data_IF_193038216133
#
_entry.id   IF_193038216133
#
_cell.length_a   1.000
_cell.length_b   1.000
_cell.length_c   1.000
_cell.angle_alpha   90.00
_cell.angle_beta   90.00
_cell.angle_gamma   90.00
#
_symmetry.space_group_name_H-M   'P 1'
#
loop_
_entity.id
_entity.type
_entity.pdbx_description
1 polymer ?
#
# COMPACT_ATOMS: atom_id res chain seq x y z
N UNK A 1 -0.59 -33.01 20.13
CA UNK A 1 -1.04 -32.77 19.18
C UNK A 1 -0.61 -31.80 18.29
N UNK A 2 -1.24 -32.42 17.20
CA UNK A 2 0.19 -32.16 15.89
C UNK A 2 -0.35 -31.01 15.61
N UNK A 3 -1.30 -30.36 15.80
CA UNK A 3 -1.69 -28.55 15.54
C UNK A 3 -0.27 -27.70 15.84
N UNK A 4 -0.41 -27.93 17.00
CA UNK A 4 0.98 -27.73 18.10
C UNK A 4 2.10 -26.78 17.03
N UNK A 5 2.65 -28.14 16.90
CA UNK A 5 4.25 -27.97 16.09
C UNK A 5 3.72 -27.54 14.68
N UNK A 6 2.19 -27.19 14.02
CA UNK A 6 2.63 -26.41 12.78
C UNK A 6 2.17 -25.32 13.57
N UNK A 7 1.57 -24.44 14.59
CA UNK A 7 1.89 -23.20 15.24
C UNK A 7 3.14 -22.61 15.52
N UNK A 8 4.01 -23.52 15.67
CA UNK A 8 5.47 -23.17 16.24
C UNK A 8 6.53 -22.87 15.02
N UNK A 9 6.16 -23.89 14.34
CA UNK A 9 6.71 -23.23 13.31
C UNK A 9 6.01 -21.90 12.71
N UNK A 10 5.32 -21.63 12.16
CA UNK A 10 4.45 -20.47 11.70
C UNK A 10 5.17 -18.93 12.72
N UNK A 11 5.14 -19.06 13.55
CA UNK A 11 5.49 -18.26 15.22
C UNK A 11 7.23 -18.27 15.01
N UNK A 12 7.87 -19.03 14.84
CA UNK A 12 9.40 -19.05 14.24
C UNK A 12 9.78 -18.74 12.80
N UNK A 13 8.81 -18.56 11.91
CA UNK A 13 8.91 -17.93 10.97
C UNK A 13 8.83 -16.89 11.07
N UNK A 14 7.82 -15.94 11.29
CA UNK A 14 7.71 -15.14 11.57
C UNK A 14 8.17 -14.03 12.48
N UNK A 15 9.12 -14.83 13.63
CA UNK A 15 9.81 -13.74 14.33
C UNK A 15 11.16 -14.05 13.57
N UNK A 16 11.43 -15.06 12.81
CA UNK A 16 12.61 -14.69 12.14
C UNK A 16 12.73 -13.90 11.25
N UNK A 17 11.52 -14.07 10.14
CA UNK A 17 11.49 -12.75 9.33
C UNK A 17 11.36 -11.48 9.64
N UNK A 18 11.03 -11.46 11.26
CA UNK A 18 10.96 -9.69 11.46
C UNK A 18 12.32 -9.63 12.12
N UNK A 19 12.68 -10.43 12.35
CA UNK A 19 14.36 -9.94 12.98
C UNK A 19 15.38 -9.84 12.25
N UNK A 20 14.83 -10.60 10.21
CA UNK A 20 15.91 -10.39 9.74
C UNK A 20 15.41 -8.95 8.65
N UNK A 21 14.16 -8.64 8.90
CA UNK A 21 14.16 -7.42 8.29
C UNK A 21 14.05 -6.13 8.93
N UNK A 22 14.50 -6.26 10.81
CA UNK A 22 15.07 -5.11 11.85
C UNK A 22 16.37 -5.06 11.08
N UNK A 23 17.46 -6.32 11.18
CA UNK A 23 18.73 -6.09 10.97
C UNK A 23 18.56 -5.45 9.18
N UNK A 24 18.32 -5.69 8.63
CA UNK A 24 18.68 -5.12 6.96
C UNK A 24 18.11 -3.60 7.54
N UNK A 25 16.97 -3.31 7.93
CA UNK A 25 16.61 -2.04 8.20
C UNK A 25 17.87 -0.84 9.10
N UNK A 26 18.29 -1.84 9.82
CA UNK A 26 19.17 -0.61 10.47
C UNK A 26 20.55 -1.01 9.98
N UNK A 27 20.77 -1.82 8.86
CA UNK A 27 22.20 -2.49 7.99
C UNK A 27 21.57 -0.96 7.39
N UNK A 28 20.95 -0.59 6.80
CA UNK A 28 20.32 0.07 5.76
C UNK A 28 20.52 1.62 6.50
N UNK A 29 20.13 1.56 7.28
CA UNK A 29 20.17 3.35 8.68
C UNK A 29 21.89 3.64 8.37
N UNK A 30 22.32 2.59 8.97
CA UNK A 30 23.95 2.52 9.34
C UNK A 30 24.88 2.92 7.69
N UNK A 31 24.58 2.39 6.77
CA UNK A 31 25.09 2.69 5.67
C UNK A 31 24.59 4.05 4.61
N UNK A 32 23.81 4.43 4.98
CA UNK A 32 23.00 5.39 4.41
C UNK A 32 22.20 6.79 4.99
N UNK A 33 21.89 6.06 6.20
CA UNK A 33 21.62 7.72 7.40
C UNK A 33 20.19 8.16 6.74
N UNK A 34 19.62 8.81 8.18
CA UNK A 34 18.30 9.69 7.59
C UNK A 34 17.14 8.64 7.21
N UNK A 35 16.73 8.05 6.88
CA UNK A 35 15.99 6.88 6.73
C UNK A 35 14.90 6.70 7.63
N UNK A 36 15.16 6.12 8.44
CA UNK A 36 14.38 6.10 10.16
C UNK A 36 13.30 7.79 10.03
N UNK A 37 14.01 8.12 10.41
CA UNK A 37 13.67 9.51 10.78
C UNK A 37 12.67 10.33 9.53
N UNK A 38 12.94 9.82 8.07
CA UNK A 38 11.87 10.52 7.16
C UNK A 38 10.94 9.32 6.83
N UNK A 39 11.07 8.10 7.47
CA UNK A 39 9.55 7.17 7.51
C UNK A 39 8.67 7.23 8.78
N UNK A 40 9.71 7.61 10.16
CA UNK A 40 8.82 7.54 11.70
C UNK A 40 7.30 8.17 11.65
N UNK A 41 7.48 9.08 11.16
CA UNK A 41 6.18 10.17 10.95
C UNK A 41 4.62 9.06 10.10
N UNK A 42 5.19 8.81 8.75
CA UNK A 42 3.83 7.59 7.97
C UNK A 42 3.73 6.54 8.98
N UNK A 43 4.71 5.49 9.38
CA UNK A 43 4.83 4.14 10.32
C UNK A 43 3.93 4.45 11.95
N UNK A 44 4.08 6.00 12.35
CA UNK A 44 3.19 6.03 13.20
C UNK A 44 2.11 6.30 12.83
N UNK A 45 1.83 6.99 11.93
CA UNK A 45 0.54 7.03 11.18
C UNK A 45 -0.58 5.91 11.17
N UNK A 46 0.60 4.97 10.09
CA UNK A 46 0.00 3.72 9.97
C UNK A 46 -0.46 2.42 11.16
N UNK A 47 0.76 2.56 12.23
CA UNK A 47 0.26 1.89 13.71
C UNK A 47 -0.86 2.26 13.75
N UNK A 48 -1.05 3.49 14.30
CA UNK A 48 -2.57 4.19 14.61
C UNK A 48 -3.54 4.10 13.89
N UNK A 49 -3.28 3.91 12.27
CA UNK A 49 -4.34 3.24 11.22
C UNK A 49 -4.68 2.22 11.52
N UNK A 50 -4.13 1.01 11.57
CA UNK A 50 -3.73 -0.06 11.85
C UNK A 50 -5.15 -0.99 13.11
N UNK A 51 -4.59 -0.43 14.15
CA UNK A 51 -5.13 -0.19 15.67
C UNK A 51 -6.64 0.20 15.39
N UNK A 52 -6.74 1.22 14.95
CA UNK A 52 -8.02 1.72 14.76
C UNK A 52 -8.83 1.22 13.58
N UNK A 53 -8.64 0.31 12.83
CA UNK A 53 -8.83 -0.97 11.70
C UNK A 53 -9.49 -1.78 12.45
N UNK A 54 -8.75 -2.46 13.43
CA UNK A 54 -8.95 -3.69 14.27
C UNK A 54 -9.81 -3.55 15.22
N UNK A 55 -9.85 -2.11 15.71
CA UNK A 55 -11.42 -1.95 16.49
C UNK A 55 -12.70 -1.77 15.40
N UNK A 56 -12.45 -0.67 15.31
CA UNK A 56 -13.32 -1.21 13.71
C UNK A 56 -13.78 -2.24 13.22
N UNK A 57 -13.46 -3.30 13.23
CA UNK A 57 -13.27 -4.23 12.29
C UNK A 57 -14.38 -5.14 13.55
N UNK A 58 -13.33 -4.99 15.26
CA UNK A 58 -14.01 -5.55 15.93
C UNK A 58 -15.41 -5.20 16.59
N UNK A 59 -15.76 -4.17 16.56
CA UNK A 59 -17.28 -3.20 16.12
C UNK A 59 -18.08 -3.82 15.69
N UNK A 60 -17.83 -3.79 14.29
CA UNK A 60 -18.64 -4.65 13.00
C UNK A 60 -18.81 -6.10 13.70
N UNK A 61 -17.75 -6.97 13.89
CA UNK A 61 -18.03 -8.23 14.85
C UNK A 61 -19.08 -8.25 15.66
N UNK A 62 -19.03 -7.50 16.28
CA UNK A 62 -20.37 -7.33 17.45
C UNK A 62 -21.78 -6.92 17.01
N UNK A 63 -21.73 -6.26 16.06
CA UNK A 63 -23.22 -5.56 15.23
C UNK A 63 -23.37 -6.78 14.27
N UNK A 64 -22.74 -7.31 13.50
CA UNK A 64 -22.95 -8.15 12.58
C UNK A 64 -23.11 -10.14 13.01
N UNK A 65 -22.44 -10.03 14.82
CA UNK A 65 -22.42 -11.29 15.51
C UNK A 65 -23.83 -12.21 15.23
N UNK A 66 -25.10 -10.91 16.26
CA UNK A 66 -26.10 -11.85 16.02
C UNK A 66 -26.46 -12.35 14.63
N UNK A 67 -25.83 -12.05 13.50
CA UNK A 67 -26.70 -12.29 12.31
C UNK A 67 -26.13 -13.74 11.88
N UNK A 68 -27.04 -14.71 11.73
CA UNK A 68 -27.04 -16.09 11.55
C UNK A 68 -27.75 -16.77 10.31
N UNK A 69 -27.33 -17.10 9.32
CA UNK A 69 -27.51 -18.00 8.34
C UNK A 69 -27.81 -19.29 8.34
N UNK A 70 -28.71 -19.93 7.26
CA UNK A 70 -28.77 -21.74 7.80
C UNK A 70 -26.96 -22.43 7.20
N UNK A 71 -26.43 -21.64 6.63
CA UNK A 71 -25.05 -21.91 7.20
C UNK A 71 -24.04 -21.28 7.57
N UNK A 72 -23.20 -22.26 8.36
CA UNK A 72 -21.65 -22.05 9.24
C UNK A 72 -20.99 -21.13 8.49
N UNK A 73 -20.68 -21.70 7.47
CA UNK A 73 -19.87 -21.07 6.66
C UNK A 73 -20.22 -19.60 5.98
N UNK A 74 -21.42 -19.51 5.74
CA UNK A 74 -21.96 -18.58 5.27
C UNK A 74 -21.88 -17.44 5.95
N UNK A 75 -22.13 -17.58 7.46
CA UNK A 75 -22.35 -16.77 8.14
C UNK A 75 -20.56 -16.03 8.98
N UNK A 76 -20.11 -17.01 9.01
CA UNK A 76 -18.46 -16.67 9.34
C UNK A 76 -18.04 -15.96 8.35
N UNK A 77 -17.91 -16.35 6.60
CA UNK A 77 -17.97 -15.22 5.96
C UNK A 77 -18.63 -13.43 6.24
N UNK A 78 -19.46 -13.88 5.85
CA UNK A 78 -20.72 -12.69 5.87
C UNK A 78 -20.03 -11.85 7.38
N UNK A 79 -19.57 -12.30 8.23
CA UNK A 79 -18.75 -11.74 9.33
C UNK A 79 -17.47 -11.16 9.69
N UNK A 80 -16.60 -12.04 8.37
CA UNK A 80 -14.98 -11.81 8.24
C UNK A 80 -15.42 -10.68 7.47
N UNK A 81 -16.06 -10.33 5.99
CA UNK A 81 -16.41 -9.65 5.32
C UNK A 81 -16.79 -8.24 5.84
N UNK A 82 -18.04 -8.49 6.49
CA UNK A 82 -18.08 -7.09 7.08
C UNK A 82 -17.46 -6.61 7.72
N UNK A 83 -16.45 -7.27 8.79
CA UNK A 83 -15.30 -6.97 9.48
C UNK A 83 -14.16 -6.14 8.64
N UNK A 84 -13.80 -6.68 7.61
CA UNK A 84 -12.77 -6.40 6.87
C UNK A 84 -13.62 -5.38 6.04
N UNK A 85 -14.23 -5.16 5.57
CA UNK A 85 -15.00 -4.48 4.87
C UNK A 85 -14.59 -2.60 5.45
N UNK A 86 -15.58 -2.65 6.47
CA UNK A 86 -15.52 -1.46 7.61
C UNK A 86 -14.22 -1.27 8.06
N UNK A 87 -13.31 -2.06 8.59
CA UNK A 87 -11.93 -1.84 8.91
C UNK A 87 -10.73 -1.34 7.68
N UNK A 88 -11.42 -1.63 6.84
CA UNK A 88 -10.80 -0.96 5.51
C UNK A 88 -11.27 0.84 5.11
N UNK A 89 -12.84 0.51 5.67
CA UNK A 89 -13.34 2.43 5.16
C UNK A 89 -13.19 2.75 6.40
N UNK A 90 -12.98 2.56 8.06
CA UNK A 90 -12.31 3.34 8.83
C UNK A 90 -10.70 3.42 8.35
N UNK A 91 -9.74 2.71 7.95
CA UNK A 91 -8.24 2.70 8.31
C UNK A 91 -8.32 4.00 7.29
N UNK A 92 -9.22 3.92 5.83
CA UNK A 92 -9.23 5.22 4.69
C UNK A 92 -9.78 6.23 5.22
N UNK A 93 -10.75 6.15 6.30
CA UNK A 93 -10.71 7.51 6.96
C UNK A 93 -9.42 8.25 8.05
N UNK A 94 -9.41 7.34 8.66
CA UNK A 94 -8.33 7.77 9.52
C UNK A 94 -7.15 8.45 9.07
N UNK A 95 -6.44 7.68 7.55
CA UNK A 95 -5.44 8.13 7.33
C UNK A 95 -5.84 9.36 6.45
N UNK A 96 -7.14 9.97 5.87
CA UNK A 96 -7.64 11.23 5.47
C UNK A 96 -7.19 11.97 6.88
N UNK A 97 -7.85 12.27 7.91
CA UNK A 97 -8.05 12.77 8.75
C UNK A 97 -6.54 13.11 9.87
N UNK A 98 -5.70 12.18 9.28
CA UNK A 98 -4.24 12.11 9.59
C UNK A 98 -3.29 12.40 8.87
N UNK A 99 -4.23 13.31 7.47
CA UNK A 99 -3.56 14.38 6.21
C UNK A 99 -2.35 13.22 5.68
N UNK A 100 -2.38 11.87 6.16
CA UNK A 100 -0.82 10.88 5.45
C UNK A 100 -0.57 11.47 3.93
N UNK A 101 0.38 11.38 3.42
CA UNK A 101 1.28 12.32 2.20
C UNK A 101 1.08 11.00 1.31
N UNK A 102 1.72 9.83 1.89
CA UNK A 102 1.85 8.76 1.15
C UNK A 102 0.74 7.92 1.11
N UNK A 103 -0.61 8.10 1.56
CA UNK A 103 -1.86 7.80 1.61
C UNK A 103 -2.09 8.55 0.24
N UNK A 104 -2.73 9.53 -0.19
CA UNK A 104 -2.88 10.55 -1.03
C UNK A 104 -2.11 10.05 -1.90
N UNK A 105 -0.69 10.00 -2.21
CA UNK A 105 -0.43 9.60 -3.64
C UNK A 105 -0.99 8.58 -3.90
N UNK A 106 -0.74 7.30 -2.76
CA UNK A 106 -1.08 6.30 -3.46
C UNK A 106 -2.87 6.33 -3.85
N UNK A 107 -3.63 7.01 -3.14
CA UNK A 107 -5.17 7.27 -4.26
C UNK A 107 -5.08 7.52 -5.49
N UNK A 108 -4.32 9.00 -5.40
CA UNK A 108 -4.37 9.83 -6.57
C UNK A 108 -3.72 8.43 -7.98
N UNK A 109 -2.42 7.78 -7.56
CA UNK A 109 -2.31 6.86 -8.46
C UNK A 109 -3.16 5.73 -8.99
N UNK A 110 -4.07 5.29 -7.54
CA UNK A 110 -5.07 4.33 -7.67
C UNK A 110 -6.21 5.32 -9.01
N UNK A 111 -6.39 6.17 -8.78
CA UNK A 111 -7.48 6.76 -9.51
C UNK A 111 -7.07 7.45 -10.90
N UNK A 112 -5.46 7.85 -11.36
CA UNK A 112 -5.65 8.31 -12.38
C UNK A 112 -5.60 6.46 -13.15
N UNK A 113 -5.37 5.70 -12.72
CA UNK A 113 -4.82 4.52 -13.54
C UNK A 113 -6.97 3.72 -14.33
N UNK A 114 -7.63 4.34 -13.36
CA UNK A 114 -8.93 4.20 -13.89
C UNK A 114 -9.88 5.25 -14.58
N UNK A 115 -8.94 6.80 -14.63
CA UNK A 115 -9.02 7.84 -15.30
C UNK A 115 -8.75 7.81 -16.87
N UNK A 116 -8.12 6.39 -17.37
CA UNK A 116 -8.04 6.39 -18.73
C UNK A 116 -6.77 7.38 -19.03
N UNK A 117 -5.49 7.09 -19.38
CA UNK A 117 -4.39 7.54 -19.81
C UNK A 117 -4.79 8.98 -20.65
N UNK A 118 -5.27 10.10 -21.22
CA UNK A 118 -5.29 11.05 -21.78
C UNK A 118 -3.85 11.41 -22.44
N UNK A 119 -3.07 9.82 -23.55
CA UNK A 119 -1.59 10.52 -23.45
C UNK A 119 -1.80 11.97 -23.92
N UNK A 120 -0.20 12.18 -23.45
CA UNK A 120 0.01 13.64 -23.48
C UNK A 120 0.07 13.96 -24.92
N UNK A 121 -0.28 14.92 -26.20
CA UNK A 121 0.15 15.60 -27.27
C UNK A 121 1.45 15.22 -27.05
N UNK A 122 1.59 14.20 -28.25
CA UNK A 122 2.99 13.87 -28.66
C UNK A 122 3.72 15.09 -30.05
N UNK A 123 4.82 15.39 -29.20
CA UNK A 123 5.37 16.60 -29.98
C UNK A 123 5.84 16.00 -31.20
N UNK A 124 5.23 16.72 -32.90
CA UNK A 124 5.28 16.09 -33.68
C UNK A 124 6.84 15.95 -34.11
N UNK A 125 7.96 14.87 -34.45
CA UNK A 125 8.42 14.62 -34.65
C UNK A 125 9.22 14.82 -36.05
N UNK A 126 9.01 16.28 -36.04
CA UNK A 126 8.47 16.72 -37.73
C UNK A 126 9.66 18.20 -38.12
N UNK A 127 10.37 18.65 -36.95
CA UNK A 127 10.88 19.64 -37.29
C UNK A 127 12.68 19.85 -37.33
N UNK A 128 13.15 18.57 -37.24
CA UNK A 128 14.93 18.10 -37.24
C UNK A 128 15.20 17.63 -38.45
N UNK A 129 14.13 16.84 -39.42
CA UNK A 129 14.76 16.36 -40.72
C UNK A 129 14.61 17.45 -41.51
N UNK A 130 14.54 18.56 -41.31
CA UNK A 130 14.73 19.72 -42.54
C UNK A 130 15.99 20.57 -42.84
N UNK A 131 16.82 20.06 -42.06
CA UNK A 131 18.28 20.97 -42.32
C UNK A 131 19.16 20.44 -42.67
N UNK A 132 19.21 18.62 -43.29
CA UNK A 132 19.72 18.30 -44.15
C UNK A 132 19.37 18.61 -46.02
N UNK A 133 19.63 19.77 -46.46
CA UNK A 133 19.80 20.51 -47.79
C UNK A 133 20.22 21.56 -48.20
N UNK A 134 21.44 21.67 -48.14
CA UNK A 134 21.93 22.89 -48.86
C UNK A 134 23.38 24.05 -48.29
N UNK A 135 24.20 22.94 -48.08
CA UNK A 135 25.20 24.38 -48.16
C UNK A 135 27.02 23.47 -48.84
N UNK A 136 27.23 22.91 -49.72
CA UNK A 136 28.78 22.30 -50.56
C UNK A 136 28.96 23.78 -50.83
N UNK A 137 30.29 24.19 -50.50
CA UNK A 137 30.49 25.65 -50.81
C UNK A 137 31.02 24.85 -52.24
N UNK A 138 31.89 25.95 -52.92
CA UNK A 138 32.85 25.35 -54.04
C UNK A 138 33.84 25.68 -53.58
N UNK A 139 35.16 24.67 -53.92
CA UNK A 139 36.94 25.15 -53.96
C UNK A 139 36.99 24.75 -55.50
N UNK A 140 37.37 26.35 -55.27
CA UNK A 140 38.54 26.85 -56.84
C UNK A 140 39.41 27.69 -56.14
#
# INVERSE_FOLDING_TARGET
>A
MPGASVLMLAIAYTAVSILGALALAIHFEYRFGGFFARVARSWAESLVCALCAGVAAYGALLVVGPITFASTTLSIFARGFAGGVFGIIVSALVYWIAGNREFKETVESIRSRFEGVKAPPTPSVAVVSAEESTSTSPQG
#
